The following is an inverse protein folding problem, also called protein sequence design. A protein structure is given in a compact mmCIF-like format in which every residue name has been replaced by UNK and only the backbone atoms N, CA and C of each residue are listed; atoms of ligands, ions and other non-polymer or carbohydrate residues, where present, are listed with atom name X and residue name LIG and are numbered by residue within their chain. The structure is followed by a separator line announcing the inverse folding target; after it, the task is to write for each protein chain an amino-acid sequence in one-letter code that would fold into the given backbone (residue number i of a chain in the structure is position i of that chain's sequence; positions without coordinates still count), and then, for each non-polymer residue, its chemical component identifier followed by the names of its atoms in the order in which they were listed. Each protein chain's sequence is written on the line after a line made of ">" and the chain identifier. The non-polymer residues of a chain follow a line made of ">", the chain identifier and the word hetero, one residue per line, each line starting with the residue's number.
data_IF_941748049888
#
_entry.id   IF_941748049888
#
_cell.length_a   1.000
_cell.length_b   1.000
_cell.length_c   1.000
_cell.angle_alpha   90.00
_cell.angle_beta   90.00
_cell.angle_gamma   90.00
#
_symmetry.space_group_name_H-M   'P 1'
#
loop_
_entity.id
_entity.type
_entity.pdbx_description
1 polymer ?
#
# COMPACT_ATOMS: atom_id res chain seq x y z
N UNK A 1 41.10 32.09 -5.44
CA UNK A 1 39.52 31.84 -4.39
C UNK A 1 38.49 30.77 -5.12
N UNK A 2 38.43 30.14 -5.34
CA UNK A 2 37.79 28.63 -5.54
C UNK A 2 36.16 28.98 -5.00
N UNK A 3 35.32 29.52 -5.76
CA UNK A 3 33.65 29.68 -5.14
C UNK A 3 33.42 27.83 -5.70
N UNK A 4 32.88 27.05 -4.24
CA UNK A 4 32.11 25.50 -4.46
C UNK A 4 31.19 26.53 -4.53
N UNK A 5 30.53 26.29 -5.85
CA UNK A 5 29.24 26.38 -5.84
C UNK A 5 28.20 25.31 -5.49
N UNK A 6 27.65 25.39 -4.36
CA UNK A 6 27.23 24.08 -3.60
C UNK A 6 25.90 24.35 -3.94
N UNK A 7 25.86 24.02 -5.52
CA UNK A 7 24.32 24.10 -5.82
C UNK A 7 23.31 22.75 -5.27
N UNK A 8 22.83 22.99 -3.98
CA UNK A 8 22.01 21.70 -3.82
C UNK A 8 20.21 21.77 -4.65
N UNK A 9 20.61 20.38 -5.28
CA UNK A 9 19.06 20.53 -5.97
C UNK A 9 17.87 20.68 -4.99
N UNK A 10 17.25 21.55 -5.76
CA UNK A 10 15.62 22.23 -4.49
C UNK A 10 14.94 20.45 -5.17
N UNK A 11 13.67 20.85 -4.31
CA UNK A 11 12.83 19.70 -3.96
C UNK A 11 12.03 19.50 -5.63
N UNK A 12 12.03 20.98 -6.51
CA UNK A 12 11.38 20.53 -7.78
C UNK A 12 12.51 19.71 -8.65
N UNK A 13 13.47 19.76 -8.60
CA UNK A 13 14.78 19.79 -9.20
C UNK A 13 14.78 17.69 -8.81
N UNK A 14 14.59 17.46 -7.71
CA UNK A 14 14.48 15.82 -7.44
C UNK A 14 13.23 15.65 -7.19
N UNK A 15 12.03 15.98 -7.77
CA UNK A 15 10.63 15.69 -8.03
C UNK A 15 10.95 15.25 -9.59
N UNK A 16 11.30 16.32 -10.13
CA UNK A 16 11.70 15.95 -11.77
C UNK A 16 12.65 14.77 -11.97
N UNK A 17 13.47 14.66 -11.11
CA UNK A 17 14.82 13.17 -11.19
C UNK A 17 14.39 12.32 -11.11
N UNK A 18 13.13 11.89 -10.08
CA UNK A 18 12.40 10.66 -9.61
C UNK A 18 11.06 10.79 -10.51
N UNK A 19 10.73 11.43 -11.51
CA UNK A 19 8.95 11.17 -12.48
C UNK A 19 10.55 10.61 -13.55
N UNK A 20 11.69 10.96 -14.23
CA UNK A 20 12.36 10.54 -14.72
C UNK A 20 13.29 9.56 -14.76
N UNK A 21 13.42 8.86 -13.37
CA UNK A 21 14.49 7.64 -13.26
C UNK A 21 14.20 6.66 -12.20
N UNK A 22 12.91 6.82 -11.61
CA UNK A 22 12.28 6.07 -10.51
C UNK A 22 11.49 4.85 -11.27
N UNK A 23 10.72 3.86 -10.49
CA UNK A 23 10.13 2.68 -11.01
C UNK A 23 9.07 3.51 -10.86
N UNK A 24 7.56 2.76 -11.16
CA UNK A 24 5.96 2.86 -11.76
C UNK A 24 5.66 3.76 -10.06
N UNK A 25 5.85 2.55 -9.02
CA UNK A 25 5.14 3.32 -7.88
C UNK A 25 6.02 4.69 -7.52
N UNK A 26 7.29 4.62 -7.48
CA UNK A 26 7.95 6.20 -6.96
C UNK A 26 7.69 6.87 -7.90
N UNK A 27 6.97 6.67 -9.35
CA UNK A 27 6.57 8.10 -10.32
C UNK A 27 5.01 7.95 -10.08
N UNK A 28 4.45 7.15 -9.58
CA UNK A 28 3.17 7.37 -9.02
C UNK A 28 2.76 8.20 -7.63
N UNK A 29 3.67 7.98 -6.96
CA UNK A 29 3.81 8.82 -5.49
C UNK A 29 4.32 9.69 -5.51
N UNK A 30 5.28 10.39 -6.64
CA UNK A 30 5.87 11.68 -6.81
C UNK A 30 4.59 12.50 -7.20
N UNK A 31 4.16 12.04 -8.45
CA UNK A 31 2.72 12.90 -8.96
C UNK A 31 2.00 13.44 -7.82
N UNK A 32 1.39 11.87 -6.76
CA UNK A 32 0.62 12.27 -5.87
C UNK A 32 0.91 13.22 -4.33
N UNK A 33 2.05 12.65 -3.98
CA UNK A 33 2.33 12.82 -3.06
C UNK A 33 3.43 14.66 -2.75
N UNK A 34 4.05 14.57 -3.79
CA UNK A 34 4.71 15.58 -4.29
C UNK A 34 4.30 17.39 -4.78
N UNK A 35 4.06 16.33 -5.89
CA UNK A 35 3.99 17.52 -6.87
C UNK A 35 2.15 17.85 -6.90
N UNK A 36 1.52 16.90 -6.02
CA UNK A 36 -0.01 17.02 -6.28
C UNK A 36 -0.67 17.58 -7.21
N UNK A 37 -0.22 16.69 -8.34
CA UNK A 37 -0.91 16.20 -9.79
C UNK A 37 -2.50 16.18 -9.97
N UNK A 38 -2.92 17.29 -10.38
CA UNK A 38 -4.49 17.78 -10.51
C UNK A 38 -4.69 16.51 -12.16
N UNK A 39 -4.52 16.81 -12.82
CA UNK A 39 -4.73 16.10 -14.27
C UNK A 39 -4.85 14.36 -14.07
N UNK A 40 -6.19 14.16 -14.01
CA UNK A 40 -6.53 12.91 -13.94
C UNK A 40 -6.02 11.78 -14.86
N UNK A 41 -6.01 12.73 -15.82
CA UNK A 41 -4.93 11.60 -17.14
C UNK A 41 -3.81 11.02 -16.99
N UNK A 42 -2.86 12.03 -16.32
CA UNK A 42 -1.36 11.75 -16.10
C UNK A 42 -1.60 11.09 -14.60
N UNK A 43 -2.57 11.26 -13.62
CA UNK A 43 -2.65 10.41 -12.40
C UNK A 43 -2.60 8.95 -12.71
N UNK A 44 -3.76 8.94 -13.76
CA UNK A 44 -4.98 7.44 -14.21
C UNK A 44 -3.59 6.71 -15.13
N UNK A 45 -3.09 7.51 -15.46
CA UNK A 45 -1.68 6.75 -16.76
C UNK A 45 -0.84 6.07 -15.60
N UNK A 46 -0.46 6.92 -14.39
CA UNK A 46 0.89 6.76 -14.05
C UNK A 46 0.26 5.52 -12.75
N UNK A 47 -0.58 5.64 -12.23
CA UNK A 47 -1.56 4.47 -11.36
C UNK A 47 -1.71 3.41 -12.01
N UNK A 48 -1.91 2.76 -13.66
CA UNK A 48 -2.45 2.01 -14.27
C UNK A 48 -0.93 1.63 -14.67
N UNK A 49 0.45 2.06 -15.03
CA UNK A 49 1.62 1.51 -14.91
C UNK A 49 1.84 1.34 -13.37
N UNK A 50 2.00 1.59 -12.31
CA UNK A 50 2.26 1.01 -11.25
C UNK A 50 1.28 -0.20 -11.36
N UNK A 51 0.05 -0.35 -11.24
CA UNK A 51 -1.16 -1.56 -10.68
C UNK A 51 0.20 -2.78 -11.80
N UNK A 52 0.12 -2.39 -13.31
CA UNK A 52 1.10 -3.24 -14.40
C UNK A 52 2.14 -3.51 -13.89
N UNK A 53 3.27 -2.72 -12.84
CA UNK A 53 4.45 -3.63 -12.45
C UNK A 53 4.22 -4.56 -12.18
N UNK A 54 5.08 -5.66 -12.57
CA UNK A 54 5.39 -7.04 -11.98
C UNK A 54 5.72 -7.60 -11.06
N UNK A 55 5.85 -6.47 -9.76
CA UNK A 55 6.33 -6.35 -8.60
C UNK A 55 4.52 -6.40 -7.79
N UNK A 56 4.14 -5.08 -8.67
CA UNK A 56 2.39 -4.58 -7.79
C UNK A 56 1.68 -5.91 -8.05
N UNK A 57 1.49 -6.18 -9.33
CA UNK A 57 0.74 -7.46 -9.88
C UNK A 57 0.81 -8.58 -8.95
N UNK A 58 2.37 -9.08 -9.04
CA UNK A 58 2.62 -10.18 -8.13
C UNK A 58 2.09 -10.46 -6.86
N UNK A 59 2.48 -9.38 -5.68
CA UNK A 59 1.72 -9.27 -4.46
C UNK A 59 0.20 -8.88 -4.35
N UNK A 60 -0.46 -8.39 -5.58
CA UNK A 60 -1.88 -8.52 -6.10
C UNK A 60 -2.49 -9.63 -5.48
N UNK A 61 -1.81 -10.27 -6.36
CA UNK A 61 -2.26 -11.85 -6.88
C UNK A 61 -2.52 -12.67 -5.46
N UNK A 62 -1.05 -12.89 -4.51
CA UNK A 62 -0.62 -12.94 -3.63
C UNK A 62 -2.03 -12.90 -1.93
N UNK A 63 -2.78 -11.43 -2.13
CA UNK A 63 -3.71 -11.48 -1.60
C UNK A 63 -5.04 -12.09 -1.71
N UNK A 64 -4.50 -13.49 -1.14
CA UNK A 64 -6.25 -14.24 -0.81
C UNK A 64 -6.85 -14.01 0.66
N UNK A 65 -8.28 -13.96 0.61
CA UNK A 65 -9.12 -13.98 1.84
C UNK A 65 -8.96 -15.24 2.45
N UNK A 66 -7.83 -15.59 3.41
CA UNK A 66 -7.92 -16.66 4.33
C UNK A 66 -7.40 -16.10 5.70
N UNK A 67 -8.00 -16.66 6.48
CA UNK A 67 -8.33 -16.37 8.09
C UNK A 67 -7.94 -17.67 9.04
N UNK A 68 -7.14 -18.71 8.59
CA UNK A 68 -6.08 -19.15 9.37
C UNK A 68 -5.42 -18.79 10.26
N UNK A 69 -4.61 -18.78 10.93
CA UNK A 69 -3.25 -18.63 11.78
C UNK A 69 -2.38 -18.26 10.64
N UNK A 70 -1.89 -19.33 9.95
CA UNK A 70 -0.82 -19.58 9.03
C UNK A 70 -0.95 -18.80 7.57
N UNK A 71 -2.09 -18.06 7.31
CA UNK A 71 -2.57 -17.53 6.23
C UNK A 71 -2.66 -16.18 6.62
N UNK A 72 -2.78 -16.01 7.81
CA UNK A 72 -2.44 -14.65 8.85
C UNK A 72 -1.03 -14.16 8.90
N UNK A 73 -0.63 -15.03 9.59
CA UNK A 73 0.69 -14.80 10.63
C UNK A 73 1.81 -16.07 10.11
N UNK A 74 2.37 -15.95 9.58
CA UNK A 74 3.52 -16.54 9.29
C UNK A 74 4.83 -16.21 7.79
N UNK A 75 5.65 -17.32 8.28
CA UNK A 75 6.94 -16.46 7.39
C UNK A 75 6.94 -16.90 5.94
N UNK A 76 5.27 -17.33 5.10
CA UNK A 76 5.17 -17.21 3.98
C UNK A 76 4.55 -16.13 3.43
N UNK A 77 5.27 -16.56 2.20
CA UNK A 77 5.12 -15.20 0.79
C UNK A 77 3.69 -14.66 0.82
N UNK A 78 2.60 -15.57 1.09
CA UNK A 78 1.30 -15.37 0.47
C UNK A 78 0.48 -15.21 2.10
N UNK A 79 1.06 -14.87 3.26
CA UNK A 79 0.68 -14.46 4.43
C UNK A 79 -0.08 -13.11 4.26
N UNK A 80 -0.98 -12.75 4.86
CA UNK A 80 -1.93 -11.84 5.06
C UNK A 80 -0.58 -10.68 5.27
N UNK A 81 -0.20 -10.77 6.55
CA UNK A 81 0.91 -9.73 6.96
C UNK A 81 2.56 -9.08 5.86
N UNK A 82 2.59 -10.17 5.19
CA UNK A 82 3.64 -10.18 4.56
C UNK A 82 2.85 -9.45 3.05
N UNK A 83 2.13 -10.41 3.02
CA UNK A 83 1.17 -9.17 1.09
C UNK A 83 1.11 -7.55 1.50
N UNK A 84 0.34 -7.66 2.38
CA UNK A 84 -0.01 -6.29 2.81
C UNK A 84 0.70 -5.29 2.99
N UNK A 85 1.64 -6.03 3.78
CA UNK A 85 3.30 -4.41 4.28
C UNK A 85 4.19 -4.84 2.96
N UNK A 86 4.18 -5.32 1.89
CA UNK A 86 4.62 -5.11 0.67
C UNK A 86 3.62 -4.24 0.09
N UNK A 87 2.56 -4.49 -0.27
CA UNK A 87 1.96 -3.75 -0.88
C UNK A 87 2.07 -2.27 -0.50
N UNK A 88 1.65 -2.04 0.62
CA UNK A 88 1.52 -0.65 1.25
C UNK A 88 3.02 -0.44 1.41
N UNK A 89 4.65 -0.79 1.32
CA UNK A 89 5.73 0.00 0.65
C UNK A 89 5.80 0.21 -0.75
N UNK A 90 5.02 -0.79 -1.80
CA UNK A 90 4.80 -0.88 -2.98
C UNK A 90 3.96 0.48 -3.44
N UNK A 91 3.36 1.31 -2.53
CA UNK A 91 2.69 2.31 -2.92
C UNK A 91 1.48 2.35 -2.60
N UNK A 92 0.72 1.05 -2.39
CA UNK A 92 -0.71 0.76 -2.35
C UNK A 92 -1.54 1.29 -1.11
N UNK A 93 -2.67 2.17 -0.92
CA UNK A 93 -3.04 2.79 -0.04
C UNK A 93 -4.58 2.87 -0.32
N UNK A 94 -5.65 2.58 0.44
CA UNK A 94 -7.02 2.69 0.38
C UNK A 94 -7.37 3.91 -0.25
N UNK A 95 -8.55 3.76 -1.60
CA UNK A 95 -8.49 4.59 -2.44
C UNK A 95 -8.59 4.06 -3.99
N UNK A 96 -7.91 3.10 -3.88
CA UNK A 96 -7.30 2.08 -4.92
C UNK A 96 -7.61 1.54 -5.57
N UNK A 97 -8.80 0.85 -6.50
CA UNK A 97 -9.85 0.45 -6.67
C UNK A 97 -9.61 -1.09 -6.64
N UNK A 98 -8.25 -1.74 -6.93
CA UNK A 98 -8.01 -3.09 -7.32
C UNK A 98 -7.40 -3.40 -5.99
N UNK A 99 -7.11 -2.45 -5.54
CA UNK A 99 -6.78 -2.91 -3.66
C UNK A 99 -7.77 -3.12 -2.58
N UNK A 100 -8.59 -2.08 -3.29
CA UNK A 100 -9.80 -1.49 -1.72
C UNK A 100 -10.51 -3.05 -2.09
N UNK A 101 -10.56 -3.45 -3.54
CA UNK A 101 -11.37 -4.61 -3.61
C UNK A 101 -10.73 -5.91 -3.07
N UNK A 102 -9.55 -6.15 -3.22
CA UNK A 102 -9.22 -7.27 -2.50
C UNK A 102 -9.02 -6.96 -0.75
N UNK A 103 -8.36 -6.05 -0.50
CA UNK A 103 -8.81 -5.93 1.01
C UNK A 103 -10.16 -6.00 1.37
N UNK A 104 -11.27 -5.88 0.56
CA UNK A 104 -13.01 -6.00 1.33
C UNK A 104 -13.44 -6.90 1.92
N UNK A 105 -12.59 -8.33 1.77
CA UNK A 105 -12.83 -9.67 2.79
C UNK A 105 -12.30 -9.61 4.16
N UNK A 106 -11.16 -8.86 3.98
CA UNK A 106 -10.90 -8.60 5.37
C UNK A 106 -11.41 -7.46 6.05
N UNK A 107 -11.38 -6.76 5.66
CA UNK A 107 -12.52 -5.16 6.26
C UNK A 107 -13.73 -6.00 6.84
N UNK A 108 -14.38 -6.66 6.10
CA UNK A 108 -15.71 -7.41 6.56
C UNK A 108 -15.19 -8.00 7.67
N UNK A 109 -14.52 -8.98 7.37
CA UNK A 109 -14.14 -10.35 8.41
C UNK A 109 -13.37 -9.38 9.68
N UNK A 110 -12.98 -8.50 9.69
CA UNK A 110 -12.74 -7.85 11.09
C UNK A 110 -13.82 -6.69 11.69
N UNK A 111 -14.47 -6.14 10.86
CA UNK A 111 -16.02 -5.63 11.19
C UNK A 111 -17.25 -6.74 12.04
N UNK A 112 -16.86 -8.40 11.36
CA UNK A 112 -17.70 -9.28 12.23
C UNK A 112 -17.16 -9.67 13.28
N UNK A 113 -15.80 -9.57 13.60
CA UNK A 113 -15.33 -10.40 14.62
C UNK A 113 -15.00 -9.18 15.46
N UNK A 114 -14.93 -7.99 15.81
CA UNK A 114 -14.00 -6.95 16.51
C UNK A 114 -14.84 -7.46 18.02
N UNK A 115 -16.07 -7.56 18.31
CA UNK A 115 -17.12 -7.79 19.51
C UNK A 115 -17.13 -9.47 19.78
N UNK A 116 -16.64 -10.40 19.06
CA UNK A 116 -17.09 -11.54 19.38
C UNK A 116 -15.90 -11.81 19.96
N UNK A 117 -16.86 -12.90 21.64
CA UNK A 117 -15.67 -13.09 21.99
C UNK A 117 -14.65 -14.18 21.46
N UNK A 118 -13.16 -14.14 21.85
CA UNK A 118 -11.95 -15.21 21.16
C UNK A 118 -12.66 -16.62 21.05
N UNK A 119 -12.61 -17.36 20.55
CA UNK A 119 -12.73 -18.77 20.39
C UNK A 119 -11.80 -19.31 20.44
N UNK A 120 -10.66 -18.91 20.11
CA UNK A 120 -9.28 -19.38 20.01
C UNK A 120 -8.29 -18.51 20.43
N UNK A 121 -7.03 -19.24 21.18
CA UNK A 121 -6.01 -18.08 22.10
C UNK A 121 -5.35 -17.24 21.34
N UNK A 122 -5.75 -16.90 20.14
CA UNK A 122 -4.53 -16.01 19.15
C UNK A 122 -5.93 -15.33 18.50
N UNK A 123 -6.91 -15.68 18.68
CA UNK A 123 -7.94 -15.09 17.90
C UNK A 123 -7.60 -13.42 18.07
N UNK A 124 -7.56 -12.80 18.72
CA UNK A 124 -7.03 -11.14 19.33
C UNK A 124 -6.18 -10.99 18.66
N UNK A 125 -4.88 -11.93 18.79
CA UNK A 125 -3.83 -11.50 18.04
C UNK A 125 -3.78 -11.39 16.70
N UNK A 126 -4.58 -12.00 15.88
CA UNK A 126 -4.76 -12.02 14.55
C UNK A 126 -5.53 -11.16 14.08
N UNK A 127 -6.77 -10.71 15.08
CA UNK A 127 -7.44 -9.39 14.31
C UNK A 127 -6.66 -8.40 14.59
N UNK A 128 -5.53 -8.46 15.17
CA UNK A 128 -4.67 -6.77 15.80
C UNK A 128 -3.83 -6.96 14.72
N UNK A 129 -3.34 -8.37 13.87
CA UNK A 129 -2.32 -8.11 12.78
C UNK A 129 -3.47 -7.25 11.38
N UNK A 130 -4.56 -8.00 11.21
CA UNK A 130 -5.36 -7.72 10.04
C UNK A 130 -5.65 -5.96 10.30
N UNK A 131 -5.78 -5.48 11.55
CA UNK A 131 -6.43 -4.17 11.91
C UNK A 131 -4.79 -3.03 12.04
N UNK A 132 -4.15 -3.51 12.33
CA UNK A 132 -2.76 -2.63 12.04
C UNK A 132 -2.36 -2.44 10.77
N UNK A 133 -2.03 -3.56 9.74
CA UNK A 133 -2.13 -3.62 8.41
C UNK A 133 -2.85 -3.09 7.51
N UNK A 134 -4.44 -3.35 8.01
CA UNK A 134 -5.40 -2.36 7.66
C UNK A 134 -5.11 -0.85 8.04
N UNK A 135 -5.09 -0.58 8.96
CA UNK A 135 -4.81 1.36 9.16
C UNK A 135 -3.86 1.22 8.78
N UNK A 136 -2.17 0.63 8.54
CA UNK A 136 -1.37 0.95 8.32
C UNK A 136 -1.57 1.41 6.58
N UNK A 137 -2.32 0.51 5.87
CA UNK A 137 -2.74 1.02 4.48
C UNK A 137 -4.06 2.29 4.62
N UNK A 138 -4.44 2.24 4.95
CA UNK A 138 -5.12 4.23 5.34
C UNK A 138 -6.95 3.82 5.72
N UNK A 139 -7.07 2.05 6.03
CA UNK A 139 -8.36 1.84 6.16
C UNK A 139 -8.96 2.25 7.30
N UNK A 140 -7.90 3.41 8.75
CA UNK A 140 -8.22 3.32 9.90
C UNK A 140 -9.14 4.23 10.01
N UNK A 141 -9.36 5.11 9.29
CA UNK A 141 -10.57 6.34 9.06
C UNK A 141 -11.28 6.69 7.78
N UNK A 142 -11.93 6.39 7.07
CA UNK A 142 -12.45 7.05 5.93
C UNK A 142 -13.87 7.84 5.79
N UNK A 143 -14.00 8.68 6.78
CA UNK A 143 -14.99 9.71 6.88
C UNK A 143 -14.77 9.91 4.91
N UNK A 144 -16.26 9.85 4.60
CA UNK A 144 -15.90 11.05 3.27
C UNK A 144 -15.79 11.83 3.35
#
# INVERSE_FOLDING_TARGET
>A
MYQESGGGMDSYDIAQWLLRNAGPSIRFRTLVDILNEQDVGVIGHALNEMLQSPDVSKWIEHLTPQFDFNSIHSSRIDAFENVMGKLVQLGLRAGLQPFDSKTLPFRVWLSENLEAAPEKPHAIFLRTIIASFLAYAGYGSTQP
#
